data_IF_619241421211
#
_entry.id   IF_619241421211
#
_cell.length_a   1.000
_cell.length_b   1.000
_cell.length_c   1.000
_cell.angle_alpha   90.00
_cell.angle_beta   90.00
_cell.angle_gamma   90.00
#
_symmetry.space_group_name_H-M   'P 1'
#
loop_
_entity.id
_entity.type
_entity.pdbx_description
1 polymer ?
#
# COMPACT_ATOMS: atom_id res chain seq x y z
N UNK A 1 12.62 -65.91 -6.69
CA UNK A 1 12.85 -64.80 -6.02
C UNK A 1 13.49 -63.73 -6.86
N UNK A 2 14.02 -63.53 -8.20
CA UNK A 2 14.26 -62.83 -9.16
C UNK A 2 13.02 -61.97 -9.93
N UNK A 3 12.06 -62.61 -9.68
CA UNK A 3 11.23 -61.89 -10.10
C UNK A 3 10.57 -61.20 -9.63
N UNK A 4 10.36 -61.67 -8.72
CA UNK A 4 9.38 -60.63 -7.47
C UNK A 4 10.45 -59.59 -7.18
N UNK A 5 11.81 -59.35 -7.17
CA UNK A 5 12.68 -57.98 -6.90
C UNK A 5 12.87 -57.05 -8.63
N UNK A 6 12.16 -57.72 -9.73
CA UNK A 6 11.85 -57.31 -10.68
C UNK A 6 10.46 -56.27 -11.20
N UNK A 7 9.27 -57.24 -9.83
CA UNK A 7 8.44 -56.41 -10.31
C UNK A 7 8.06 -55.21 -8.98
N UNK A 8 8.59 -55.22 -8.38
CA UNK A 8 8.79 -54.05 -7.43
C UNK A 8 9.23 -53.01 -7.85
N UNK A 9 10.59 -53.16 -7.97
CA UNK A 9 11.25 -52.10 -8.79
C UNK A 9 10.39 -51.70 -10.06
N UNK A 10 9.74 -52.34 -10.94
CA UNK A 10 8.65 -51.38 -11.26
C UNK A 10 7.09 -50.74 -10.60
N UNK A 11 6.88 -51.24 -9.56
CA UNK A 11 6.10 -50.43 -9.10
C UNK A 11 6.29 -48.77 -8.26
N UNK A 12 7.41 -49.36 -7.98
CA UNK A 12 9.00 -47.93 -7.62
C UNK A 12 8.37 -47.11 -8.09
N UNK A 13 9.08 -47.77 -9.52
CA UNK A 13 9.36 -46.40 -10.49
C UNK A 13 7.98 -46.18 -11.25
N UNK A 14 7.10 -47.03 -11.42
CA UNK A 14 5.66 -46.38 -11.64
C UNK A 14 5.21 -44.93 -10.18
N UNK A 15 5.40 -45.61 -8.90
CA UNK A 15 4.80 -44.63 -8.15
C UNK A 15 5.88 -43.77 -8.44
N UNK A 16 6.92 -43.14 -8.43
CA UNK A 16 7.86 -42.16 -8.82
C UNK A 16 7.27 -40.88 -9.57
N UNK A 17 7.07 -42.38 -11.20
CA UNK A 17 6.35 -41.61 -12.38
C UNK A 17 5.04 -40.50 -12.38
N UNK A 18 4.31 -41.44 -10.91
CA UNK A 18 2.65 -40.68 -10.56
C UNK A 18 2.79 -39.49 -10.00
N UNK A 19 4.30 -39.59 -8.78
CA UNK A 19 4.57 -38.31 -7.78
C UNK A 19 4.97 -37.16 -9.22
N UNK A 20 5.64 -37.18 -9.88
CA UNK A 20 6.08 -35.82 -10.90
C UNK A 20 5.04 -35.51 -12.10
N UNK A 21 3.51 -36.29 -12.16
CA UNK A 21 2.33 -35.72 -12.94
C UNK A 21 1.67 -34.79 -12.01
N UNK A 22 1.76 -34.57 -10.80
CA UNK A 22 0.58 -34.16 -10.03
C UNK A 22 0.71 -32.54 -9.59
N UNK A 23 1.90 -32.36 -9.90
CA UNK A 23 3.02 -31.11 -9.33
C UNK A 23 3.04 -30.08 -10.10
N UNK A 24 2.13 -29.62 -10.94
CA UNK A 24 2.37 -28.25 -12.03
C UNK A 24 1.29 -28.07 -12.55
N UNK A 25 0.22 -27.52 -11.54
CA UNK A 25 -0.57 -26.58 -12.17
C UNK A 25 -0.44 -24.96 -11.54
N UNK A 26 1.13 -24.49 -11.81
CA UNK A 26 1.29 -23.17 -11.56
C UNK A 26 0.69 -22.14 -12.76
N UNK A 27 0.16 -20.86 -12.60
CA UNK A 27 -0.47 -19.88 -12.91
C UNK A 27 -1.79 -19.95 -13.40
N UNK A 28 -2.63 -19.57 -12.75
CA UNK A 28 -3.51 -18.90 -12.69
C UNK A 28 -3.17 -17.74 -13.30
N UNK A 29 -2.66 -17.27 -14.25
CA UNK A 29 -3.02 -15.86 -14.79
C UNK A 29 -4.39 -15.75 -14.01
N UNK A 30 -4.42 -14.70 -13.48
CA UNK A 30 -5.33 -13.98 -13.23
C UNK A 30 -5.84 -13.49 -14.49
N UNK A 31 -6.82 -13.76 -15.23
CA UNK A 31 -7.33 -13.64 -16.55
C UNK A 31 -7.55 -11.63 -16.28
N UNK A 32 -6.51 -11.16 -17.03
CA UNK A 32 -6.82 -9.38 -16.45
C UNK A 32 -8.05 -9.25 -17.21
N UNK A 33 -9.24 -9.60 -16.68
CA UNK A 33 -10.35 -8.66 -16.95
C UNK A 33 -9.96 -7.25 -17.05
N UNK A 34 -10.02 -6.92 -18.23
CA UNK A 34 -9.41 -5.38 -18.46
C UNK A 34 -10.93 -4.28 -17.42
N UNK A 35 -10.39 -4.76 -15.98
CA UNK A 35 -11.24 -3.69 -14.74
C UNK A 35 -11.15 -2.00 -15.18
N UNK A 36 -11.70 -1.84 -16.88
CA UNK A 36 -11.90 -0.45 -17.30
C UNK A 36 -12.74 -0.18 -15.99
N UNK A 37 -11.74 0.53 -14.91
CA UNK A 37 -12.39 1.34 -13.94
C UNK A 37 -12.81 2.58 -14.60
N UNK A 38 -14.24 2.61 -14.31
CA UNK A 38 -14.87 4.38 -14.06
C UNK A 38 -14.62 5.34 -13.56
N UNK A 39 -14.24 6.55 -14.52
CA UNK A 39 -14.48 7.46 -13.52
C UNK A 39 -15.97 7.93 -13.58
N UNK A 40 -16.08 8.07 -12.13
CA UNK A 40 -17.44 8.90 -11.63
C UNK A 40 -17.25 10.56 -11.37
N UNK A 41 -16.64 10.94 -12.23
CA UNK A 41 -16.72 12.71 -12.13
C UNK A 41 -16.08 12.87 -10.67
N UNK A 42 -15.53 12.72 -10.13
CA UNK A 42 -15.12 13.29 -8.84
C UNK A 42 -13.82 13.93 -9.14
N UNK A 43 -13.24 14.84 -7.87
CA UNK A 43 -12.09 15.71 -8.12
C UNK A 43 -10.90 14.75 -8.28
N UNK A 44 -10.33 15.40 -9.53
CA UNK A 44 -8.79 14.28 -9.29
C UNK A 44 -7.56 15.48 -8.93
N UNK A 45 -6.62 14.98 -8.72
CA UNK A 45 -5.67 15.30 -8.76
C UNK A 45 -4.34 16.02 -9.75
N UNK A 46 -4.60 17.10 -9.74
CA UNK A 46 -4.06 17.90 -11.48
C UNK A 46 -2.38 18.36 -10.97
N UNK A 47 -1.49 18.64 -11.77
CA UNK A 47 -0.26 19.29 -11.71
C UNK A 47 0.92 18.60 -11.32
N UNK A 48 1.56 19.73 -10.34
CA UNK A 48 2.81 18.90 -9.78
C UNK A 48 2.98 19.14 -8.16
N UNK A 49 2.14 18.01 -7.62
CA UNK A 49 1.62 17.25 -6.54
C UNK A 49 2.51 16.86 -5.97
N UNK A 50 3.51 17.37 -4.35
CA UNK A 50 4.16 17.35 -3.45
C UNK A 50 3.32 15.80 -2.51
N UNK A 51 4.53 14.61 -2.22
CA UNK A 51 4.03 13.76 -1.45
C UNK A 51 4.61 14.19 0.04
N UNK A 52 3.82 14.37 1.13
CA UNK A 52 4.72 14.77 2.14
C UNK A 52 4.52 13.40 2.95
N UNK A 53 5.50 13.27 4.07
CA UNK A 53 5.06 11.89 5.12
C UNK A 53 5.63 12.93 6.30
N UNK A 54 4.45 12.28 7.23
CA UNK A 54 3.92 12.01 8.66
C UNK A 54 3.98 11.30 9.85
N UNK A 55 5.87 10.90 9.77
CA UNK A 55 5.79 9.62 10.58
C UNK A 55 5.51 10.04 11.75
N UNK A 56 4.59 9.09 12.56
CA UNK A 56 4.44 9.17 13.90
C UNK A 56 4.46 8.45 15.07
N UNK A 57 5.65 8.33 15.64
CA UNK A 57 6.06 7.40 16.82
C UNK A 57 7.18 6.65 15.99
N UNK A 58 7.86 5.45 16.93
CA UNK A 58 9.39 4.99 15.93
C UNK A 58 9.07 4.53 14.43
N UNK A 59 9.92 4.58 13.65
CA UNK A 59 10.25 3.75 12.47
C UNK A 59 11.59 3.66 12.05
N UNK A 60 11.81 2.31 11.47
CA UNK A 60 13.51 1.58 10.96
C UNK A 60 13.67 2.64 9.89
N UNK A 61 15.08 2.79 9.60
CA UNK A 61 15.27 4.01 8.59
C UNK A 61 14.78 2.85 7.37
N UNK A 62 14.75 1.80 7.35
CA UNK A 62 14.06 0.92 6.29
C UNK A 62 12.90 0.52 5.73
N UNK A 63 12.09 0.86 6.96
CA UNK A 63 10.73 1.28 6.30
C UNK A 63 10.11 2.43 6.05
N UNK A 64 11.23 3.48 6.25
CA UNK A 64 11.51 4.58 5.68
C UNK A 64 11.60 4.93 3.76
N UNK A 65 12.63 4.56 3.82
CA UNK A 65 13.50 3.72 2.88
C UNK A 65 12.57 3.45 1.48
N UNK A 66 11.60 2.12 2.18
CA UNK A 66 10.65 1.50 1.34
C UNK A 66 9.16 2.13 0.89
N UNK A 67 9.06 3.14 1.69
CA UNK A 67 7.45 4.40 1.24
C UNK A 67 8.08 4.77 0.68
N UNK A 68 9.50 5.81 0.21
CA UNK A 68 10.33 6.37 -0.23
C UNK A 68 10.33 5.98 -1.59
N UNK A 69 10.56 4.67 -1.68
CA UNK A 69 11.14 4.29 -2.75
C UNK A 69 9.91 3.85 -3.40
N UNK A 70 9.00 3.66 -3.11
CA UNK A 70 7.50 3.49 -3.74
C UNK A 70 6.95 4.66 -4.09
N UNK A 71 7.20 5.76 -3.54
CA UNK A 71 6.53 7.28 -4.28
C UNK A 71 7.32 7.45 -5.13
N UNK A 72 8.51 7.13 -5.37
CA UNK A 72 9.58 7.34 -6.35
C UNK A 72 9.38 6.87 -7.41
N UNK A 73 9.06 5.61 -7.34
CA UNK A 73 9.13 4.48 -8.24
C UNK A 73 6.99 4.85 -9.59
N UNK A 74 6.43 5.92 -8.74
CA UNK A 74 5.25 6.66 -8.89
C UNK A 74 5.70 7.68 -10.24
N UNK A 75 6.88 8.23 -10.01
CA UNK A 75 7.36 9.57 -10.66
C UNK A 75 8.45 9.36 -12.05
N UNK A 76 8.50 7.61 -12.58
CA UNK A 76 9.51 7.25 -12.98
C UNK A 76 9.11 6.92 -14.35
N UNK A 77 9.56 8.03 -15.42
CA UNK A 77 9.15 8.28 -16.65
C UNK A 77 9.66 6.96 -17.54
N UNK A 78 10.98 6.29 -17.42
CA UNK A 78 11.43 5.21 -18.37
C UNK A 78 11.30 3.81 -17.87
N UNK A 79 10.35 3.03 -17.28
CA UNK A 79 10.86 1.72 -16.92
C UNK A 79 11.34 1.09 -18.07
N UNK A 80 12.02 -0.06 -17.64
CA UNK A 80 12.87 -1.38 -18.22
C UNK A 80 11.39 -1.97 -18.30
N UNK A 81 11.01 -2.82 -19.23
CA UNK A 81 9.83 -3.77 -18.99
C UNK A 81 10.51 -5.16 -17.98
N UNK A 82 9.51 -5.56 -17.58
CA UNK A 82 8.42 -5.43 -16.90
C UNK A 82 8.78 -4.53 -15.46
N UNK A 83 7.61 -3.35 -15.31
CA UNK A 83 7.79 -2.28 -14.61
C UNK A 83 6.46 -2.11 -13.37
N UNK A 84 6.70 -1.69 -12.43
CA UNK A 84 5.58 -0.91 -11.67
C UNK A 84 4.73 0.43 -12.13
N UNK A 85 6.08 1.16 -13.09
CA UNK A 85 5.44 2.19 -14.08
C UNK A 85 4.88 1.80 -15.13
N UNK A 86 4.79 0.64 -15.55
CA UNK A 86 3.64 -0.15 -16.70
C UNK A 86 2.30 -0.17 -16.44
N UNK A 87 2.08 -0.86 -15.22
CA UNK A 87 1.17 -1.08 -14.73
C UNK A 87 0.43 0.61 -14.12
N UNK A 88 1.05 1.27 -13.34
CA UNK A 88 0.56 2.68 -13.31
C UNK A 88 -0.09 4.02 -14.43
N UNK A 89 0.30 3.44 -15.58
CA UNK A 89 0.22 3.94 -16.63
C UNK A 89 -1.94 3.66 -17.33
N UNK A 90 -2.11 2.09 -16.69
CA UNK A 90 -3.45 2.16 -16.89
C UNK A 90 -4.16 3.59 -15.61
N UNK A 91 -3.80 3.93 -15.03
CA UNK A 91 -4.49 4.95 -14.46
C UNK A 91 -4.00 6.25 -15.07
N UNK A 92 -3.03 6.30 -15.66
CA UNK A 92 -3.14 8.04 -16.88
C UNK A 92 -4.15 8.11 -17.58
N UNK A 93 -5.13 6.61 -18.30
CA UNK A 93 -6.43 6.08 -18.95
C UNK A 93 -7.31 7.61 -18.10
N UNK A 94 -7.26 7.92 -17.23
CA UNK A 94 -8.40 8.67 -16.53
C UNK A 94 -8.16 10.03 -16.78
N UNK A 95 -7.06 11.02 -16.88
CA UNK A 95 -6.82 11.95 -17.94
C UNK A 95 -7.02 12.16 -19.29
N UNK A 96 -8.32 12.99 -19.13
CA UNK A 96 -8.67 13.40 -20.87
C UNK A 96 -7.38 13.83 -21.30
N UNK A 97 -7.47 14.21 -22.46
CA UNK A 97 -6.67 15.32 -23.16
C UNK A 97 -6.32 16.60 -22.49
N UNK A 98 -8.00 17.05 -21.86
CA UNK A 98 -7.87 18.17 -21.81
C UNK A 98 -7.48 18.73 -19.99
N UNK A 99 -7.15 17.64 -18.87
CA UNK A 99 -6.91 17.68 -17.73
C UNK A 99 -5.78 17.51 -17.74
N UNK A 100 -4.91 18.69 -17.09
CA UNK A 100 -3.58 18.88 -16.65
C UNK A 100 -2.46 17.85 -16.42
N UNK A 101 -1.57 17.11 -17.00
CA UNK A 101 -0.88 15.94 -15.94
C UNK A 101 -0.60 15.66 -14.89
N UNK A 102 -0.66 14.56 -14.22
CA UNK A 102 -0.47 14.71 -12.59
C UNK A 102 1.22 14.18 -12.88
N UNK A 103 2.10 15.21 -12.17
CA UNK A 103 3.09 14.87 -11.10
C UNK A 103 3.41 14.47 -10.22
N UNK A 104 3.78 13.41 -9.51
CA UNK A 104 4.13 13.19 -8.13
C UNK A 104 5.67 13.60 -7.93
N UNK A 105 5.73 14.53 -7.14
CA UNK A 105 7.13 14.53 -6.17
C UNK A 105 7.30 14.40 -4.74
N UNK A 106 8.19 13.38 -4.54
CA UNK A 106 8.61 13.15 -3.03
C UNK A 106 8.66 14.82 -2.40
N UNK A 107 8.10 14.65 -1.08
CA UNK A 107 7.82 15.99 -0.43
C UNK A 107 9.18 15.99 1.16
N UNK A 108 8.58 16.82 1.78
CA UNK A 108 8.51 16.84 3.20
C UNK A 108 8.77 15.03 4.21
N UNK A 109 9.59 14.97 4.74
CA UNK A 109 9.59 13.91 5.72
C UNK A 109 9.49 14.75 7.16
N UNK A 110 8.15 14.71 7.82
CA UNK A 110 8.11 15.33 9.39
C UNK A 110 8.54 14.02 10.10
N UNK A 111 9.13 13.94 11.05
CA UNK A 111 9.01 12.75 11.96
C UNK A 111 8.82 13.24 13.73
N UNK A 112 7.75 12.24 14.09
CA UNK A 112 7.22 12.81 15.79
C UNK A 112 7.30 11.86 16.42
N UNK A 113 8.66 11.08 17.17
CA UNK A 113 8.78 10.17 17.30
C UNK A 113 8.88 9.96 18.82
N UNK A 114 8.32 11.02 19.46
CA UNK A 114 8.21 11.21 20.92
C UNK A 114 6.00 11.17 21.21
N UNK A 115 5.69 10.50 20.05
CA UNK A 115 4.26 10.39 20.12
C UNK A 115 3.40 12.02 20.92
N UNK A 116 3.62 13.38 20.05
CA UNK A 116 3.18 14.32 20.56
C UNK A 116 1.83 14.39 21.25
N UNK A 117 1.22 13.90 20.58
CA UNK A 117 -0.67 13.55 20.90
C UNK A 117 -0.93 12.30 21.51
N UNK A 118 0.16 11.60 22.01
CA UNK A 118 -0.06 9.87 22.75
C UNK A 118 -0.28 8.87 21.61
N UNK A 119 -0.63 7.93 22.23
CA UNK A 119 -0.57 6.68 21.49
C UNK A 119 -1.99 6.23 21.05
N UNK A 120 -2.86 7.16 21.26
CA UNK A 120 -3.96 6.67 20.76
C UNK A 120 -4.95 7.78 20.31
N UNK A 121 -5.01 8.06 19.01
CA UNK A 121 -5.67 9.20 18.03
C UNK A 121 -7.09 9.06 17.30
N UNK A 122 -7.85 9.79 17.64
CA UNK A 122 -8.81 10.28 16.63
C UNK A 122 -8.69 10.71 15.46
N UNK A 123 -9.45 10.54 14.45
CA UNK A 123 -9.48 10.72 13.00
C UNK A 123 -9.42 13.03 13.05
N UNK A 124 -9.59 13.70 14.25
CA UNK A 124 -9.23 14.63 14.42
C UNK A 124 -7.57 15.03 14.30
N UNK A 125 -7.32 13.89 15.20
CA UNK A 125 -5.50 13.76 15.24
C UNK A 125 -5.21 13.45 13.96
N UNK A 126 -5.80 13.08 13.30
CA UNK A 126 -4.81 12.55 11.96
C UNK A 126 -4.71 13.92 10.86
N UNK A 127 -5.69 14.44 10.95
CA UNK A 127 -5.84 15.89 10.39
C UNK A 127 -5.08 16.48 10.76
N UNK A 128 -4.93 16.98 12.31
CA UNK A 128 -4.00 17.86 13.11
C UNK A 128 -2.34 17.33 12.77
N UNK A 129 -2.28 16.41 12.44
CA UNK A 129 -0.52 15.67 11.82
C UNK A 129 -0.57 16.13 10.67
N UNK A 130 -1.73 15.56 9.79
CA UNK A 130 -1.86 16.23 8.42
C UNK A 130 -1.62 17.77 8.12
N UNK A 131 -1.68 18.07 8.93
CA UNK A 131 -1.87 19.67 8.14
C UNK A 131 -0.44 20.33 9.14
N UNK A 132 0.77 19.62 9.34
CA UNK A 132 1.94 19.65 9.61
C UNK A 132 2.46 19.88 8.48
N UNK A 133 2.23 19.21 7.25
CA UNK A 133 2.85 19.10 6.15
C UNK A 133 2.53 20.34 5.07
N UNK A 134 2.62 20.29 3.90
CA UNK A 134 2.84 21.23 2.83
C UNK A 134 0.97 21.54 3.06
N UNK A 135 0.43 22.67 2.58
CA UNK A 135 -0.31 23.01 2.36
C UNK A 135 -0.81 23.48 1.03
N UNK A 136 -0.52 22.86 0.31
CA UNK A 136 -0.60 23.63 -1.61
C UNK A 136 0.26 23.21 -2.02
N UNK A 137 -1.02 22.29 -3.41
CA UNK A 137 -0.10 21.46 -4.18
C UNK A 137 0.04 20.23 -3.72
N UNK A 138 -0.69 19.48 -2.54
CA UNK A 138 0.13 18.72 -1.53
C UNK A 138 -0.63 17.51 -1.25
N UNK A 139 -0.55 16.26 -1.28
CA UNK A 139 -0.70 14.83 -0.55
C UNK A 139 0.00 15.00 0.83
N UNK A 140 -0.52 15.22 2.20
CA UNK A 140 -0.19 15.06 3.44
C UNK A 140 -0.45 12.88 3.72
N UNK A 141 0.69 12.17 3.40
CA UNK A 141 0.64 11.29 4.08
C UNK A 141 1.26 11.33 5.84
N UNK A 142 0.14 10.29 7.05
CA UNK A 142 0.14 10.21 7.91
C UNK A 142 0.88 8.79 8.09
N UNK A 143 1.43 8.14 8.81
CA UNK A 143 2.52 6.44 8.69
C UNK A 143 2.14 7.06 10.54
N UNK A 144 1.44 5.96 10.71
CA UNK A 144 1.44 5.43 12.19
C UNK A 144 2.47 4.11 12.59
N UNK A 145 3.40 4.37 14.04
CA UNK A 145 4.12 3.46 14.38
C UNK A 145 2.81 2.40 14.87
N UNK A 146 3.77 0.79 14.35
CA UNK A 146 2.56 -0.49 15.12
C UNK A 146 2.06 -0.17 16.32
N UNK A 147 2.86 0.37 17.50
CA UNK A 147 2.22 0.49 18.37
C UNK A 147 1.09 1.89 18.55
N UNK A 148 0.92 2.80 18.05
CA UNK A 148 -0.19 3.62 17.92
C UNK A 148 -1.70 2.79 17.58
N UNK A 149 -2.37 3.52 18.70
CA UNK A 149 -4.21 2.91 18.26
C UNK A 149 -4.61 3.98 17.47
N UNK A 150 -5.20 3.58 16.57
CA UNK A 150 -6.20 4.68 15.56
C UNK A 150 -7.65 4.00 15.60
N UNK A 151 -8.52 4.86 15.95
CA UNK A 151 -10.20 4.72 15.94
C UNK A 151 -10.56 4.32 14.85
N UNK A 152 -11.53 3.07 14.46
CA UNK A 152 -11.39 1.66 13.66
C UNK A 152 -10.57 1.20 13.01
N UNK A 153 -9.07 1.40 13.20
CA UNK A 153 -8.04 0.49 13.10
C UNK A 153 -8.17 -0.71 13.47
N UNK A 154 -8.07 -1.63 12.56
CA UNK A 154 -8.04 -3.32 12.29
C UNK A 154 -9.32 -3.72 13.35
N UNK A 155 -10.63 -3.46 12.48
CA UNK A 155 -11.88 -3.48 12.91
C UNK A 155 -12.85 -3.24 11.41
N UNK A 156 -12.76 -1.74 10.91
CA UNK A 156 -13.40 -1.28 10.35
C UNK A 156 -12.68 -0.76 8.67
N UNK A 157 -11.00 -0.51 9.57
CA UNK A 157 -10.52 0.26 8.48
C UNK A 157 -8.80 -0.50 8.26
N UNK A 158 -8.05 0.10 7.38
CA UNK A 158 -6.33 -0.26 7.71
C UNK A 158 -5.46 0.84 7.25
N UNK A 159 -6.12 2.19 7.12
CA UNK A 159 -6.65 3.25 6.45
C UNK A 159 -7.44 4.16 6.30
N UNK A 160 -7.10 5.71 5.84
CA UNK A 160 -8.33 6.56 5.25
C UNK A 160 -7.68 7.49 4.29
N UNK A 161 -8.45 8.24 3.86
CA UNK A 161 -7.78 9.47 3.31
C UNK A 161 -9.07 10.54 3.05
N UNK A 162 -8.85 11.78 3.14
CA UNK A 162 -9.97 12.89 2.83
C UNK A 162 -9.18 14.10 2.73
N UNK A 163 -9.35 15.33 2.50
CA UNK A 163 -9.27 16.85 2.51
C UNK A 163 -9.85 17.47 3.89
N UNK A 164 -8.77 18.52 3.77
CA UNK A 164 -8.54 19.59 5.19
C UNK A 164 -8.95 20.66 4.62
N UNK A 165 -9.04 21.78 5.59
CA UNK A 165 -9.06 23.38 5.16
C UNK A 165 -7.33 23.59 6.01
N UNK A 166 -6.78 24.21 4.96
CA UNK A 166 -5.71 25.12 5.37
C UNK A 166 -6.29 26.07 6.72
N UNK A 167 -5.24 25.64 8.10
CA UNK A 167 -5.76 27.05 8.84
C UNK A 167 -5.75 28.63 8.89
N UNK A 168 -6.49 29.38 8.87
CA UNK A 168 -6.78 30.73 8.78
C UNK A 168 -5.22 31.83 8.90
N UNK A 169 -4.68 31.15 9.73
CA UNK A 169 -3.32 31.95 10.08
C UNK A 169 -2.03 31.63 8.47
N UNK A 170 -2.06 30.99 8.05
CA UNK A 170 -1.15 30.26 6.77
C UNK A 170 -1.94 30.92 5.41
N UNK A 171 -2.89 31.75 5.89
CA UNK A 171 -3.60 32.28 4.38
C UNK A 171 -2.66 33.82 3.71
N UNK A 172 -2.14 33.49 2.59
CA UNK A 172 -2.42 34.67 1.87
C UNK A 172 -3.69 34.84 1.12
N UNK A 173 -4.36 36.05 1.79
CA UNK A 173 -5.68 36.91 1.83
C UNK A 173 -6.46 36.76 0.90
N UNK A 174 -7.76 35.80 1.10
CA UNK A 174 -8.95 36.00 0.35
C UNK A 174 -9.11 34.47 -0.16
N UNK A 175 -8.40 33.60 0.38
CA UNK A 175 -9.09 32.20 -0.41
C UNK A 175 -9.02 30.91 0.20
N UNK A 176 -9.47 30.05 0.23
CA UNK A 176 -9.96 29.02 1.41
C UNK A 176 -9.40 27.67 0.56
N UNK A 177 -8.19 27.42 1.04
CA UNK A 177 -7.26 26.20 0.85
C UNK A 177 -7.72 25.19 1.00
N UNK A 178 -7.37 23.76 0.52
CA UNK A 178 -7.48 22.74 0.85
C UNK A 178 -6.21 21.65 1.19
N UNK A 179 -5.99 21.42 1.75
CA UNK A 179 -5.03 19.98 1.18
C UNK A 179 -5.64 18.72 1.35
N UNK A 180 -5.15 17.82 0.61
CA UNK A 180 -5.36 16.14 0.40
C UNK A 180 -4.45 15.51 1.87
N UNK A 181 -5.51 14.61 2.16
CA UNK A 181 -4.38 13.76 3.05
C UNK A 181 -4.61 12.23 3.20
N UNK A 182 -3.87 11.32 3.50
CA UNK A 182 -3.79 10.01 3.87
C UNK A 182 -3.48 9.50 5.25
N UNK A 183 -3.91 8.41 5.56
CA UNK A 183 -3.55 7.73 6.47
C UNK A 183 -3.25 6.47 6.62
N UNK A 184 -2.61 5.99 6.75
CA UNK A 184 -1.92 4.37 6.62
C UNK A 184 -1.65 3.94 8.28
N UNK A 185 -2.05 2.68 8.83
CA UNK A 185 -2.21 2.37 9.99
C UNK A 185 -1.00 0.89 9.93
N UNK A 186 -0.12 1.03 10.59
CA UNK A 186 1.06 0.03 10.53
C UNK A 186 0.00 -1.42 11.55
N UNK A 187 0.03 -2.28 10.58
CA UNK A 187 -0.78 -3.38 11.50
C UNK A 187 0.16 -4.62 12.14
N UNK A 188 1.32 -4.46 11.47
CA UNK A 188 2.53 -5.39 12.01
C UNK A 188 1.71 -6.12 13.80
N UNK A 189 2.02 -5.43 14.58
CA UNK A 189 0.97 -6.11 16.09
C UNK A 189 -0.14 -6.17 16.35
N UNK A 190 -0.99 -5.38 15.72
CA UNK A 190 -2.51 -5.14 16.06
C UNK A 190 -3.03 -6.40 15.15
N UNK A 191 -3.28 -6.69 14.12
CA UNK A 191 -4.08 -6.88 13.02
C UNK A 191 -3.28 -7.28 11.53
N UNK A 192 -2.43 -8.14 11.39
CA UNK A 192 -1.77 -8.44 10.59
C UNK A 192 -2.55 -9.43 9.20
N UNK A 193 -3.00 -10.11 10.15
CA UNK A 193 -4.73 -10.99 9.34
C UNK A 193 -5.46 -10.38 8.68
N UNK A 194 -5.88 -8.91 8.82
CA UNK A 194 -6.45 -8.23 8.72
C UNK A 194 -5.61 -7.22 7.45
N UNK A 195 -4.45 -6.35 7.49
CA UNK A 195 -4.36 -5.43 7.02
C UNK A 195 -3.03 -5.91 6.68
N UNK A 196 -2.61 -7.00 6.24
CA UNK A 196 -1.66 -7.17 5.63
C UNK A 196 -1.79 -8.70 5.10
N UNK A 197 -2.98 -8.39 4.76
CA UNK A 197 -3.08 -9.76 3.22
C UNK A 197 -2.46 -9.30 1.45
N UNK A 198 -1.48 -10.26 0.80
CA UNK A 198 -1.76 -11.74 1.55
C UNK A 198 -0.38 -12.38 1.98
N UNK A 199 0.24 -11.34 2.21
CA UNK A 199 1.82 -11.03 3.21
C UNK A 199 1.97 -11.85 4.84
N UNK A 200 0.51 -11.93 5.37
CA UNK A 200 0.27 -12.56 6.61
C UNK A 200 -1.10 -13.25 6.48
N UNK A 201 -1.31 -14.40 6.95
CA UNK A 201 -2.35 -15.04 7.17
C UNK A 201 -3.82 -14.72 7.65
N UNK A 202 -4.65 -14.73 6.54
CA UNK A 202 -5.56 -14.08 6.44
C UNK A 202 -6.77 -14.49 7.86
N UNK A 203 -7.26 -13.75 8.49
CA UNK A 203 -7.81 -14.60 10.20
C UNK A 203 -9.40 -15.20 9.03
N UNK A 204 -9.72 -14.62 7.74
CA UNK A 204 -11.19 -15.49 7.64
C UNK A 204 -10.55 -16.47 5.68
N UNK A 205 -11.27 -16.79 5.37
CA UNK A 205 -10.95 -17.62 3.86
C UNK A 205 -9.82 -18.77 3.62
N UNK A 206 -9.59 -19.00 2.41
CA UNK A 206 -8.72 -19.99 2.54
C UNK A 206 -6.83 -19.36 3.30
N UNK A 207 -6.92 -20.33 4.08
CA UNK A 207 -5.31 -20.18 4.75
C UNK A 207 -4.48 -21.11 4.09
N UNK A 208 -3.79 -20.71 2.70
CA UNK A 208 -2.85 -20.91 2.52
C UNK A 208 -1.83 -20.19 2.84
N UNK A 209 -0.74 -20.73 2.50
CA UNK A 209 0.91 -20.21 3.27
C UNK A 209 0.94 -18.70 2.97
N UNK A 210 1.57 -17.75 3.85
CA UNK A 210 1.29 -16.60 3.37
C UNK A 210 2.53 -16.17 2.00
N UNK A 211 2.42 -15.32 1.41
CA UNK A 211 3.19 -14.39 0.27
C UNK A 211 4.40 -13.99 1.45
N UNK A 212 5.97 -14.19 0.55
CA UNK A 212 6.58 -13.44 0.90
C UNK A 212 6.46 -12.04 0.79
N UNK A 213 6.42 -11.06 1.72
CA UNK A 213 6.15 -9.56 1.55
C UNK A 213 7.73 -8.79 0.55
N UNK A 214 7.12 -8.25 -0.60
CA UNK A 214 8.59 -8.33 -1.37
C UNK A 214 9.56 -7.42 -0.85
N UNK A 215 9.58 -6.53 0.01
CA UNK A 215 10.40 -5.54 1.05
C UNK A 215 10.68 -6.50 2.30
N UNK A 216 10.07 -7.64 2.65
CA UNK A 216 10.42 -8.53 3.55
C UNK A 216 9.96 -7.80 5.10
N UNK A 217 8.85 -6.87 4.78
CA UNK A 217 8.20 -5.55 5.46
C UNK A 217 7.05 -6.08 5.89
N UNK A 218 5.65 -6.91 6.57
CA UNK A 218 4.42 -7.44 6.48
C UNK A 218 3.61 -6.14 6.43
N UNK A 219 4.05 -4.86 7.56
CA UNK A 219 3.31 -4.05 7.97
C UNK A 219 3.36 -2.73 7.40
N UNK A 220 4.36 -2.98 6.33
CA UNK A 220 4.99 -1.93 5.32
C UNK A 220 3.93 -2.20 4.19
N UNK A 221 4.30 -3.43 4.14
CA UNK A 221 3.68 -3.86 2.78
C UNK A 221 1.99 -4.30 2.88
N UNK A 222 1.86 -4.17 3.63
CA UNK A 222 0.35 -4.85 3.95
C UNK A 222 -0.51 -3.18 4.31
N UNK A 223 0.02 -2.62 4.70
CA UNK A 223 -0.55 -0.80 4.66
C UNK A 223 -1.06 -0.12 3.72
N UNK A 224 -0.64 -0.67 2.27
CA UNK A 224 -0.74 -0.43 0.76
C UNK A 224 -2.91 -0.94 0.37
N UNK A 225 -3.06 -1.96 1.31
CA UNK A 225 -4.71 -1.86 1.51
C UNK A 225 -5.88 -1.27 1.96
N UNK A 226 -5.87 -0.71 1.48
CA UNK A 226 -7.09 0.69 1.90
C UNK A 226 -8.67 -0.31 1.42
N UNK A 227 -8.78 -1.13 2.57
CA UNK A 227 -10.61 -1.42 2.67
C UNK A 227 -11.13 -0.53 2.89
N UNK A 228 -12.22 -0.21 1.88
CA UNK A 228 -13.35 0.81 2.36
C UNK A 228 -14.83 0.21 2.87
#
# INVERSE_FOLDING_TARGET
MAFTHRLLHLLFVFSIFHLSLGARRLTELVQDSSNLLHYHNGPLLTGKISVNFIWYGTFKPSQKAIVSDFISSLSTKSPIEPSVATWWKTTEKYHTKSTPSLSLRLGKHISDDSYSLGKSLTDEHLVQLASRGESYDAVNVVLTASDVAVDGFCSSRCGSHGSAYVSKTKHVKGKNYKFAYIWVGNSETQCPGQCAWPFHQPIYGPQAAPLVAPNNDVGMDGGTQMHH
#
